data_IF_189993069716
#
_entry.id   IF_189993069716
#
_cell.length_a   1.000
_cell.length_b   1.000
_cell.length_c   1.000
_cell.angle_alpha   90.00
_cell.angle_beta   90.00
_cell.angle_gamma   90.00
#
_symmetry.space_group_name_H-M   'P 1'
#
loop_
_entity.id
_entity.type
_entity.pdbx_description
1 polymer ?
#
# COMPACT_ATOMS: atom_id res chain seq x y z
N UNK A 1 7.78 -8.31 11.00
CA UNK A 1 9.05 -7.90 10.11
C UNK A 1 9.95 -9.11 9.90
N UNK A 2 10.46 -9.33 8.92
CA UNK A 2 11.50 -10.36 8.39
C UNK A 2 12.88 -10.13 9.08
N UNK A 3 13.10 -9.79 9.94
CA UNK A 3 14.92 -9.12 10.87
C UNK A 3 14.49 -9.98 12.00
N UNK A 4 13.90 -10.77 12.43
CA UNK A 4 14.11 -11.30 13.73
C UNK A 4 13.56 -13.00 13.62
N UNK A 5 14.74 -13.69 13.28
CA UNK A 5 14.49 -15.30 13.37
C UNK A 5 14.88 -15.48 14.89
N UNK A 6 13.74 -16.19 15.86
CA UNK A 6 13.47 -16.44 16.87
C UNK A 6 13.90 -18.14 17.25
N UNK A 7 14.98 -18.41 17.11
CA UNK A 7 15.15 -20.26 17.30
C UNK A 7 14.83 -20.46 18.68
N UNK A 8 13.78 -21.48 19.06
CA UNK A 8 13.77 -22.21 19.84
C UNK A 8 14.30 -23.60 20.03
N UNK A 9 15.07 -23.05 21.15
CA UNK A 9 16.18 -23.92 21.80
C UNK A 9 15.91 -25.34 22.77
N UNK A 10 16.55 -26.25 22.71
CA UNK A 10 16.07 -27.59 23.24
C UNK A 10 16.74 -26.64 25.07
N UNK A 11 17.71 -26.19 24.95
CA UNK A 11 18.93 -25.86 26.18
C UNK A 11 19.32 -24.74 25.98
N UNK A 12 18.60 -23.54 26.29
CA UNK A 12 19.37 -22.07 25.94
C UNK A 12 20.71 -21.99 26.96
N UNK A 13 20.95 -22.84 28.14
CA UNK A 13 22.23 -22.03 28.66
C UNK A 13 23.24 -22.97 28.16
N UNK A 14 22.99 -23.53 27.06
CA UNK A 14 24.03 -24.15 26.07
C UNK A 14 24.64 -23.20 25.27
N UNK A 15 24.51 -21.97 24.86
CA UNK A 15 24.69 -21.16 23.95
C UNK A 15 25.86 -20.16 24.39
N UNK A 16 26.64 -20.53 23.29
CA UNK A 16 28.16 -19.65 23.88
C UNK A 16 27.58 -18.05 23.35
N UNK A 17 27.20 -17.23 23.92
CA UNK A 17 26.76 -16.35 23.74
C UNK A 17 27.80 -15.24 23.41
N UNK A 18 29.04 -15.12 23.75
CA UNK A 18 30.39 -14.47 23.56
C UNK A 18 30.72 -14.78 22.41
N UNK A 19 30.64 -16.17 21.81
CA UNK A 19 31.14 -17.04 20.63
C UNK A 19 30.21 -16.18 19.48
N UNK A 20 29.13 -16.28 19.60
CA UNK A 20 27.84 -15.58 19.02
C UNK A 20 27.93 -14.24 18.52
N UNK A 21 28.42 -13.35 19.62
CA UNK A 21 28.85 -11.85 19.58
C UNK A 21 29.82 -11.56 18.41
N UNK A 22 30.90 -12.55 18.34
CA UNK A 22 31.66 -12.53 17.54
C UNK A 22 32.18 -12.96 16.59
N UNK A 23 30.79 -13.16 16.12
CA UNK A 23 30.68 -13.79 14.45
C UNK A 23 30.94 -12.44 13.71
N UNK A 24 31.76 -12.86 12.11
CA UNK A 24 31.18 -11.99 11.44
C UNK A 24 29.84 -12.08 10.64
N UNK A 25 28.82 -10.84 10.55
CA UNK A 25 27.64 -10.70 10.18
C UNK A 25 26.56 -10.35 11.61
N UNK A 26 27.72 -11.17 12.48
CA UNK A 26 25.90 -10.84 13.74
C UNK A 26 26.33 -9.67 14.48
N UNK A 27 25.06 -8.89 15.16
CA UNK A 27 24.80 -7.33 15.25
C UNK A 27 24.99 -7.54 16.83
N UNK A 28 24.25 -9.04 17.32
CA UNK A 28 23.82 -8.67 18.39
C UNK A 28 23.68 -10.66 19.33
N UNK A 29 23.39 -10.80 20.05
CA UNK A 29 22.47 -12.11 20.66
C UNK A 29 22.09 -11.62 22.04
N UNK A 30 20.97 -12.05 22.00
CA UNK A 30 20.02 -11.63 23.28
C UNK A 30 19.37 -12.81 23.91
N UNK A 31 19.41 -13.07 24.98
CA UNK A 31 18.42 -14.60 25.53
C UNK A 31 16.99 -13.87 25.32
N UNK A 32 16.18 -14.40 25.22
CA UNK A 32 15.02 -14.13 25.60
C UNK A 32 14.40 -15.05 26.61
N UNK A 33 12.84 -14.59 27.08
CA UNK A 33 12.37 -15.43 27.96
C UNK A 33 12.07 -16.68 27.64
N UNK A 34 12.25 -17.78 28.52
CA UNK A 34 12.23 -18.98 28.13
C UNK A 34 13.32 -19.38 27.04
N UNK A 35 13.16 -20.68 26.52
CA UNK A 35 14.68 -21.64 25.59
C UNK A 35 14.54 -20.88 24.55
N UNK A 36 13.96 -19.63 24.44
CA UNK A 36 14.21 -18.60 22.93
C UNK A 36 15.49 -17.77 23.15
N UNK A 37 16.59 -17.52 21.51
CA UNK A 37 17.40 -16.90 21.77
C UNK A 37 17.27 -16.17 20.65
N UNK A 38 17.82 -15.08 20.64
CA UNK A 38 17.48 -14.08 19.48
C UNK A 38 18.87 -14.02 18.80
N UNK A 39 19.23 -14.12 17.92
CA UNK A 39 20.17 -13.46 17.09
C UNK A 39 20.27 -12.37 16.13
N UNK A 40 20.58 -11.16 16.25
CA UNK A 40 20.71 -9.84 15.44
C UNK A 40 21.45 -9.67 14.08
N UNK A 41 21.04 -9.96 12.94
CA UNK A 41 22.03 -10.45 11.67
C UNK A 41 21.86 -8.80 11.04
N UNK A 42 22.68 -8.27 10.52
CA UNK A 42 22.66 -7.46 9.52
C UNK A 42 21.79 -8.11 7.71
N UNK A 43 22.09 -6.97 7.07
CA UNK A 43 21.25 -7.56 5.55
C UNK A 43 21.59 -8.77 4.80
N UNK A 44 21.97 -9.73 5.18
CA UNK A 44 22.63 -11.04 4.62
C UNK A 44 21.40 -11.99 5.81
N UNK A 45 20.70 -11.64 6.54
CA UNK A 45 19.67 -12.89 7.25
C UNK A 45 19.23 -13.76 6.37
N UNK A 46 18.50 -13.67 5.12
CA UNK A 46 17.87 -14.30 4.32
C UNK A 46 18.73 -15.68 3.75
N UNK A 47 19.97 -14.94 3.79
CA UNK A 47 21.09 -16.31 3.28
C UNK A 47 21.66 -16.83 4.55
N UNK A 48 21.90 -16.24 5.58
CA UNK A 48 22.19 -16.77 6.35
C UNK A 48 20.98 -18.26 6.82
N UNK A 49 19.65 -17.59 6.90
CA UNK A 49 18.99 -18.46 7.09
C UNK A 49 18.63 -19.51 6.17
N UNK A 50 18.75 -19.48 4.92
CA UNK A 50 18.72 -20.53 3.58
C UNK A 50 19.83 -21.26 3.94
N UNK A 51 21.54 -20.92 4.42
CA UNK A 51 22.33 -21.93 4.58
C UNK A 51 21.90 -22.52 5.58
N UNK A 52 21.52 -21.88 6.64
CA UNK A 52 21.11 -23.21 7.93
C UNK A 52 20.05 -23.97 7.94
N UNK A 53 19.05 -23.91 6.85
CA UNK A 53 18.31 -24.65 6.32
C UNK A 53 18.73 -25.77 5.49
N UNK A 54 19.91 -25.80 4.80
CA UNK A 54 20.68 -26.70 3.74
C UNK A 54 21.77 -27.36 5.15
N UNK A 55 21.77 -27.13 6.41
CA UNK A 55 22.65 -28.01 7.43
C UNK A 55 21.90 -29.30 7.21
N UNK A 56 22.67 -30.28 7.29
CA UNK A 56 22.03 -31.96 7.27
C UNK A 56 20.86 -31.77 9.08
N UNK A 57 22.29 -31.12 9.77
CA UNK A 57 21.29 -31.61 10.98
C UNK A 57 19.36 -30.63 11.33
N UNK A 58 19.35 -29.73 10.19
CA UNK A 58 18.06 -29.09 10.05
C UNK A 58 17.25 -29.74 8.82
N UNK A 59 17.77 -30.98 8.55
CA UNK A 59 16.56 -31.62 7.74
C UNK A 59 15.71 -32.52 8.66
N UNK A 60 14.14 -31.58 8.77
CA UNK A 60 13.39 -32.31 9.25
C UNK A 60 13.03 -31.06 10.62
N UNK A 61 13.70 -30.18 10.21
CA UNK A 61 13.26 -28.66 11.18
C UNK A 61 12.47 -27.63 10.12
N UNK A 62 11.33 -27.91 10.26
CA UNK A 62 11.07 -26.91 9.04
C UNK A 62 10.29 -27.58 7.99
N UNK A 63 9.66 -28.81 8.12
CA UNK A 63 8.90 -29.40 6.97
C UNK A 63 7.51 -29.77 7.74
N UNK A 64 6.58 -29.31 7.16
CA UNK A 64 4.69 -29.78 7.88
C UNK A 64 5.45 -31.20 7.85
N UNK A 65 5.48 -31.48 9.41
CA UNK A 65 4.65 -33.02 9.71
C UNK A 65 5.10 -33.26 10.94
N UNK A 66 4.07 -32.68 12.16
CA UNK A 66 4.30 -32.83 13.19
C UNK A 66 2.53 -33.23 13.58
N UNK A 67 2.53 -34.43 13.56
CA UNK A 67 1.52 -34.90 13.69
C UNK A 67 1.78 -34.73 15.49
N UNK A 68 1.20 -34.43 16.09
CA UNK A 68 1.62 -34.87 17.59
C UNK A 68 1.16 -33.04 18.70
N UNK A 69 0.35 -32.88 18.85
CA UNK A 69 -0.50 -32.49 20.34
C UNK A 69 -0.06 -30.65 19.88
N UNK A 70 -1.11 -30.02 19.69
CA UNK A 70 -1.55 -28.67 20.44
C UNK A 70 -0.64 -27.34 20.07
N UNK A 71 -0.01 -27.39 19.12
CA UNK A 71 0.60 -26.32 18.61
C UNK A 71 0.27 -25.95 16.92
N UNK A 72 -0.93 -24.31 17.33
CA UNK A 72 -0.78 -23.91 16.55
C UNK A 72 0.04 -23.45 15.31
N UNK A 73 -0.11 -23.61 14.17
CA UNK A 73 0.84 -23.14 13.51
C UNK A 73 1.04 -21.63 13.35
N UNK A 74 2.15 -20.62 13.12
CA UNK A 74 2.34 -20.07 12.26
C UNK A 74 1.31 -19.16 11.94
N UNK A 75 0.74 -19.82 10.14
CA UNK A 75 -0.70 -19.21 10.18
C UNK A 75 -1.83 -18.96 10.90
N UNK A 76 -2.09 -20.32 11.87
CA UNK A 76 -2.93 -20.14 12.51
C UNK A 76 -3.22 -19.06 13.71
N UNK A 77 -1.86 -19.04 14.47
CA UNK A 77 -1.73 -18.46 15.22
C UNK A 77 -1.71 -16.72 14.22
N UNK A 78 -1.52 -16.49 12.91
CA UNK A 78 -1.80 -15.17 12.74
C UNK A 78 -3.11 -15.43 11.95
N UNK A 79 -3.83 -16.57 11.98
CA UNK A 79 -5.72 -15.99 11.96
C UNK A 79 -5.92 -15.94 12.84
N UNK A 80 -5.59 -16.59 14.13
CA UNK A 80 -6.12 -16.35 15.29
C UNK A 80 -6.21 -14.70 15.56
N UNK A 81 -4.70 -14.00 15.36
CA UNK A 81 -4.44 -12.95 16.03
C UNK A 81 -5.22 -12.08 15.12
N UNK A 82 -5.37 -12.56 13.78
CA UNK A 82 -6.18 -11.37 13.08
C UNK A 82 -7.50 -11.41 13.34
N UNK A 83 -8.13 -12.76 13.95
CA UNK A 83 -9.83 -13.15 14.41
C UNK A 83 -9.69 -12.02 15.44
N UNK A 84 -9.42 -12.11 16.36
CA UNK A 84 -8.96 -11.55 17.39
C UNK A 84 -8.99 -10.25 17.69
N UNK A 85 -8.10 -9.45 16.53
CA UNK A 85 -8.07 -8.11 16.17
C UNK A 85 -9.20 -7.29 15.17
N UNK A 86 -10.16 -8.68 14.74
CA UNK A 86 -11.16 -8.15 13.79
C UNK A 86 -11.92 -7.76 14.68
N UNK A 87 -12.64 -6.91 14.65
CA UNK A 87 -13.80 -5.38 15.54
C UNK A 87 -15.10 -6.43 15.19
N UNK A 88 -15.64 -6.04 16.21
CA UNK A 88 -17.43 -6.61 15.94
C UNK A 88 -18.07 -6.68 14.79
N UNK A 89 -17.28 -5.84 14.05
CA UNK A 89 -18.22 -5.87 12.69
C UNK A 89 -17.19 -5.86 11.07
N UNK A 90 -17.51 -7.17 10.60
CA UNK A 90 -15.99 -7.79 9.59
C UNK A 90 -15.99 -7.40 8.80
N UNK A 91 -16.99 -6.54 8.15
CA UNK A 91 -17.10 -5.86 7.39
C UNK A 91 -15.94 -4.37 6.87
N UNK A 92 -16.26 -3.97 7.57
CA UNK A 92 -15.25 -2.61 8.24
C UNK A 92 -13.87 -2.96 7.99
N UNK A 93 -13.44 -4.10 9.08
CA UNK A 93 -12.66 -4.17 8.72
C UNK A 93 -11.43 -5.08 7.43
N UNK A 94 -12.59 -5.19 6.70
CA UNK A 94 -11.86 -5.56 5.51
C UNK A 94 -11.82 -4.73 4.52
N UNK A 95 -12.68 -3.45 4.81
CA UNK A 95 -12.94 -2.03 3.91
C UNK A 95 -11.72 -1.28 4.24
N UNK A 96 -11.32 -1.08 5.66
CA UNK A 96 -10.22 -0.73 5.56
C UNK A 96 -9.20 -1.44 5.74
N UNK A 97 -9.03 -2.50 5.48
CA UNK A 97 -7.91 -3.29 4.88
C UNK A 97 -7.72 -3.40 3.49
N UNK A 98 -8.60 -3.20 2.91
CA UNK A 98 -8.66 -2.82 1.31
C UNK A 98 -8.08 -1.65 0.93
N UNK A 99 -8.90 -0.44 1.73
CA UNK A 99 -8.37 0.99 1.77
C UNK A 99 -6.48 0.76 1.82
N UNK A 100 -6.02 0.32 3.18
CA UNK A 100 -4.83 0.20 2.86
C UNK A 100 -3.59 0.11 2.35
N UNK A 101 -4.13 -1.64 1.80
CA UNK A 101 -3.80 -2.39 0.82
C UNK A 101 -3.54 -1.46 -0.67
N UNK A 102 -4.55 -0.96 -0.81
CA UNK A 102 -4.62 -0.04 -1.99
C UNK A 102 -3.56 1.10 -2.36
N UNK A 103 -3.55 1.44 -0.49
CA UNK A 103 -2.64 3.25 -0.59
C UNK A 103 -0.61 2.89 -0.06
N UNK A 104 -0.64 1.64 0.47
CA UNK A 104 0.64 0.98 0.93
C UNK A 104 1.43 1.51 -0.04
N UNK A 105 1.25 0.52 -1.73
CA UNK A 105 2.32 0.62 -2.75
C UNK A 105 2.80 2.28 -2.96
N UNK A 106 2.10 2.84 -2.60
CA UNK A 106 1.76 4.94 -3.35
C UNK A 106 2.36 5.77 -2.07
N UNK A 107 2.50 5.18 -0.91
CA UNK A 107 2.97 5.91 0.21
C UNK A 107 4.50 6.13 0.07
N UNK A 108 5.05 6.00 -0.34
CA UNK A 108 6.61 6.21 -0.81
C UNK A 108 6.59 7.28 -1.68
N UNK A 109 6.21 6.83 -2.76
CA UNK A 109 6.22 8.18 -3.73
C UNK A 109 5.03 9.92 -3.50
N UNK A 110 4.06 9.42 -2.49
CA UNK A 110 3.48 10.56 -2.07
C UNK A 110 4.15 11.18 -0.53
N UNK A 111 5.41 10.46 -0.02
CA UNK A 111 6.26 11.07 1.03
C UNK A 111 6.97 11.51 0.33
N UNK A 112 7.98 11.10 -1.23
CA UNK A 112 8.95 11.90 -1.65
C UNK A 112 8.36 12.98 -2.16
N UNK A 113 7.13 12.97 -2.67
CA UNK A 113 6.03 14.57 -3.17
C UNK A 113 6.00 15.29 -2.26
N UNK A 114 5.20 14.75 -1.09
CA UNK A 114 5.39 15.74 -0.23
C UNK A 114 6.61 16.50 0.92
N UNK A 115 7.97 16.03 0.77
CA UNK A 115 8.79 16.53 0.55
C UNK A 115 9.21 17.45 -0.22
N UNK A 116 9.12 17.40 -1.48
CA UNK A 116 9.33 18.52 -2.32
C UNK A 116 7.84 19.72 -2.29
N UNK A 117 6.88 19.63 -1.78
CA UNK A 117 6.06 19.99 -1.68
C UNK A 117 6.54 21.56 -0.36
N UNK A 118 7.29 20.67 0.89
CA UNK A 118 7.78 21.36 1.66
C UNK A 118 9.07 22.12 1.66
N UNK A 119 9.69 21.56 0.99
CA UNK A 119 11.18 22.39 0.29
C UNK A 119 10.70 23.53 -0.31
N UNK A 120 9.86 23.88 -1.13
CA UNK A 120 9.57 24.23 -2.44
C UNK A 120 9.06 25.46 -1.82
N UNK A 121 8.30 25.83 -0.81
CA UNK A 121 7.21 26.13 0.14
C UNK A 121 8.12 27.45 1.34
N UNK A 122 8.86 25.97 1.62
CA UNK A 122 10.39 26.65 2.47
C UNK A 122 11.22 28.07 2.19
N UNK A 123 11.70 27.70 0.84
CA UNK A 123 12.62 28.68 0.21
C UNK A 123 11.30 29.46 -0.41
N UNK A 124 10.29 29.39 -0.73
CA UNK A 124 9.45 30.52 -0.89
C UNK A 124 9.08 31.81 0.34
N UNK A 125 9.02 30.97 1.63
CA UNK A 125 8.85 31.49 2.84
C UNK A 125 10.10 32.42 3.53
N UNK A 126 11.29 31.70 2.82
CA UNK A 126 12.33 32.35 3.02
C UNK A 126 13.05 33.60 2.15
N UNK A 127 12.04 33.54 0.79
CA UNK A 127 12.39 34.47 -0.09
C UNK A 127 13.65 33.94 -1.27
N UNK A 128 13.81 32.81 -1.00
CA UNK A 128 15.50 32.61 -1.92
C UNK A 128 14.13 32.40 -3.37
N UNK A 129 13.34 32.02 -3.43
CA UNK A 129 12.99 31.49 -4.83
C UNK A 129 11.42 32.26 -4.79
N UNK A 130 11.04 33.06 -6.20
CA UNK A 130 10.05 33.69 -6.21
C UNK A 130 8.91 32.80 -6.16
N UNK A 131 7.82 33.56 -5.79
CA UNK A 131 6.31 32.40 -5.76
C UNK A 131 5.79 32.85 -7.06
N UNK A 132 6.39 33.18 -8.12
CA UNK A 132 5.80 33.65 -9.44
C UNK A 132 5.69 32.26 -10.64
N UNK A 133 4.95 31.80 -11.42
CA UNK A 133 5.06 30.84 -12.40
C UNK A 133 5.86 31.29 -13.65
N UNK A 134 6.58 32.92 -13.58
CA UNK A 134 7.23 32.77 -14.60
C UNK A 134 8.28 32.54 -14.84
N UNK A 135 9.35 31.75 -14.04
CA UNK A 135 10.14 30.88 -14.04
C UNK A 135 10.30 29.60 -14.98
N UNK A 136 10.30 28.99 -15.50
CA UNK A 136 9.93 27.52 -16.22
C UNK A 136 11.05 26.38 -15.78
N UNK A 137 12.02 26.69 -14.81
CA UNK A 137 12.27 25.75 -13.90
C UNK A 137 11.63 25.68 -12.53
N UNK A 138 10.78 26.61 -12.12
CA UNK A 138 10.06 26.61 -10.78
C UNK A 138 8.74 25.81 -10.93
N UNK A 139 8.49 26.43 -12.14
CA UNK A 139 7.05 25.96 -12.86
C UNK A 139 7.65 24.31 -13.21
N UNK A 140 8.24 23.84 -13.62
CA UNK A 140 8.77 22.19 -13.83
C UNK A 140 9.36 21.65 -12.61
N UNK A 141 9.48 22.19 -11.56
CA UNK A 141 9.46 21.14 -10.17
C UNK A 141 8.22 21.17 -9.26
N UNK A 142 7.50 22.55 -9.63
CA UNK A 142 5.64 22.36 -9.16
C UNK A 142 5.24 21.59 -10.06
N UNK A 143 5.30 21.13 -11.46
CA UNK A 143 4.89 19.79 -11.83
C UNK A 143 4.77 18.47 -11.45
N UNK A 144 6.37 18.02 -10.68
CA UNK A 144 6.60 17.29 -10.34
C UNK A 144 5.99 16.34 -9.30
N UNK A 145 6.07 17.22 -8.10
CA UNK A 145 4.68 16.84 -7.27
C UNK A 145 3.42 16.65 -8.00
N UNK A 146 3.06 17.70 -8.17
CA UNK A 146 1.70 18.17 -8.78
C UNK A 146 0.79 16.70 -9.45
N UNK A 147 2.21 16.46 -10.79
CA UNK A 147 1.72 15.54 -11.33
C UNK A 147 1.44 13.91 -10.78
N UNK A 148 2.14 13.96 -9.19
CA UNK A 148 2.15 13.00 -8.71
C UNK A 148 0.28 12.73 -7.85
N UNK A 149 -0.11 13.93 -7.70
CA UNK A 149 -1.70 14.03 -6.98
C UNK A 149 -2.50 13.69 -8.05
N UNK A 150 -1.93 14.47 -9.39
CA UNK A 150 -3.37 14.64 -10.27
C UNK A 150 -3.20 12.90 -10.54
N UNK A 151 -1.91 11.89 -11.34
CA UNK A 151 -2.05 10.48 -11.26
C UNK A 151 -2.66 9.58 -10.19
N UNK A 152 -3.05 10.27 -8.80
CA UNK A 152 -3.13 9.57 -7.89
C UNK A 152 -4.34 8.61 -8.01
N UNK A 153 -5.27 9.30 -8.39
CA UNK A 153 -6.69 7.84 -8.75
C UNK A 153 -6.14 6.85 -9.95
N UNK A 154 -5.32 7.02 -10.90
CA UNK A 154 -4.69 5.65 -11.46
C UNK A 154 -4.17 4.64 -10.68
N UNK A 155 -3.19 5.23 -9.85
CA UNK A 155 -2.49 4.45 -8.84
C UNK A 155 -3.26 4.00 -7.93
N UNK A 156 -4.27 4.22 -7.44
CA UNK A 156 -5.05 3.79 -6.31
C UNK A 156 -5.99 3.00 -6.74
N UNK A 157 -6.43 3.23 -8.41
CA UNK A 157 -7.52 2.10 -9.52
C UNK A 157 -6.91 0.60 -9.76
N UNK A 158 -5.39 0.98 -9.89
CA UNK A 158 -4.51 0.02 -10.22
C UNK A 158 -4.23 -1.14 -9.26
N UNK A 159 -4.16 -0.79 -8.06
CA UNK A 159 -3.30 -0.99 -6.51
C UNK A 159 -4.82 -1.74 -6.50
N UNK A 160 -5.85 -1.37 -5.71
CA UNK A 160 -6.91 -1.42 -5.96
C UNK A 160 -7.98 -2.86 -6.29
N UNK A 161 -7.59 -2.81 -7.78
CA UNK A 161 -8.18 -4.11 -8.66
C UNK A 161 -7.02 -4.84 -8.56
N UNK A 162 -5.75 -4.79 -8.44
CA UNK A 162 -4.96 -5.76 -7.84
C UNK A 162 -5.38 -6.76 -6.88
N UNK A 163 -6.16 -5.60 -5.55
CA UNK A 163 -5.97 -6.49 -4.18
C UNK A 163 -7.19 -7.21 -4.75
N UNK A 164 -8.24 -7.14 -5.05
CA UNK A 164 -9.30 -7.46 -5.74
C UNK A 164 -9.36 -8.59 -6.79
N UNK A 165 -7.89 -8.95 -7.43
CA UNK A 165 -7.97 -10.06 -8.20
C UNK A 165 -8.28 -9.84 -9.66
N UNK A 166 -8.32 -8.67 -9.36
CA UNK A 166 -8.84 -8.33 -11.00
C UNK A 166 -7.57 -7.79 -12.33
N UNK A 167 -7.72 -7.77 -13.43
CA UNK A 167 -6.43 -7.12 -14.00
C UNK A 167 -6.16 -5.89 -13.86
N UNK A 168 -4.88 -4.99 -13.07
CA UNK A 168 -4.60 -3.95 -12.40
C UNK A 168 -4.54 -2.81 -13.33
N UNK A 169 -4.03 -3.25 -14.83
CA UNK A 169 -4.13 -2.67 -15.68
C UNK A 169 -5.71 -1.73 -16.25
N UNK A 170 -6.47 -2.70 -15.91
CA UNK A 170 -7.96 -2.46 -16.41
C UNK A 170 -8.77 -1.33 -15.21
N UNK A 171 -8.23 -1.78 -13.92
CA UNK A 171 -8.64 -0.48 -13.14
C UNK A 171 -7.79 0.94 -13.70
N UNK A 172 -6.82 0.69 -13.77
CA UNK A 172 -5.77 2.15 -14.04
C UNK A 172 -6.20 2.60 -15.21
N UNK A 173 -6.73 1.90 -16.68
CA UNK A 173 -6.76 2.40 -17.57
C UNK A 173 -8.72 2.93 -17.86
N UNK A 174 -9.51 2.56 -16.76
CA UNK A 174 -10.93 3.02 -16.51
C UNK A 174 -10.49 4.01 -16.07
N UNK A 175 -9.61 4.80 -15.13
CA UNK A 175 -9.84 5.89 -14.22
C UNK A 175 -8.41 6.70 -15.23
N UNK A 176 -8.04 6.50 -16.18
CA UNK A 176 -7.10 7.29 -17.03
C UNK A 176 -8.14 7.87 -17.96
N UNK A 177 -9.17 6.91 -18.47
CA UNK A 177 -10.06 7.58 -19.48
C UNK A 177 -10.72 8.68 -18.76
N UNK A 178 -11.41 8.62 -17.79
CA UNK A 178 -12.04 9.40 -16.64
C UNK A 178 -11.34 10.78 -16.61
N UNK A 179 -10.38 10.86 -16.44
CA UNK A 179 -9.08 11.86 -16.41
C UNK A 179 -8.80 12.75 -17.53
N UNK A 180 -9.01 11.83 -18.86
CA UNK A 180 -8.79 12.60 -20.33
C UNK A 180 -9.20 14.22 -20.13
N UNK A 181 -9.08 14.97 -21.05
CA UNK A 181 -9.10 16.38 -21.48
C UNK A 181 -10.73 16.31 -22.24
N UNK A 182 -11.03 14.85 -22.63
CA UNK A 182 -11.99 14.77 -23.68
C UNK A 182 -13.32 14.29 -22.85
N UNK A 183 -13.02 13.58 -21.73
CA UNK A 183 -13.85 13.09 -20.55
C UNK A 183 -14.11 14.43 -19.79
N UNK A 184 -13.61 15.10 -19.18
CA UNK A 184 -13.38 16.31 -18.50
C UNK A 184 -14.10 17.64 -19.10
N UNK A 185 -13.63 17.90 -20.04
CA UNK A 185 -14.66 18.86 -21.69
C UNK A 185 -15.92 18.54 -21.35
N UNK A 186 -16.11 17.16 -20.95
CA UNK A 186 -17.94 17.22 -21.05
C UNK A 186 -18.09 17.99 -19.96
N UNK A 187 -18.07 18.11 -18.93
CA UNK A 187 -18.32 19.45 -17.46
C UNK A 187 -18.57 20.62 -18.30
N UNK A 188 -18.08 21.17 -19.61
CA UNK A 188 -18.36 22.80 -20.31
C UNK A 188 -19.48 22.19 -21.73
N UNK A 189 -19.48 21.15 -22.03
CA UNK A 189 -20.63 20.66 -23.28
C UNK A 189 -22.26 21.37 -22.87
N UNK A 190 -23.03 21.84 -23.55
CA UNK A 190 -24.25 22.50 -23.93
C UNK A 190 -25.46 21.26 -22.96
N UNK A 191 -25.20 20.46 -23.57
CA UNK A 191 -25.60 19.30 -23.24
C UNK A 191 -25.47 18.67 -21.80
N UNK A 192 -25.02 19.23 -20.78
CA UNK A 192 -24.89 19.15 -19.16
C UNK A 192 -25.28 19.97 -18.46
N UNK A 193 -25.75 19.71 -17.44
CA UNK A 193 -26.72 20.38 -16.35
C UNK A 193 -25.54 20.60 -15.42
N UNK A 194 -25.18 22.08 -15.07
CA UNK A 194 -24.43 21.68 -13.74
C UNK A 194 -25.02 22.00 -12.44
N UNK A 195 -25.41 21.68 -10.89
CA UNK A 195 -25.51 22.83 -10.08
C UNK A 195 -23.92 22.75 -9.13
N UNK A 196 -24.01 24.28 -8.71
CA UNK A 196 -23.23 24.53 -7.67
C UNK A 196 -24.07 24.47 -6.28
N UNK A 197 -23.11 23.74 -5.55
CA UNK A 197 -23.40 23.65 -3.76
C UNK A 197 -22.78 24.85 -3.29
N UNK A 198 -23.50 26.15 -3.21
CA UNK A 198 -22.72 26.92 -2.51
C UNK A 198 -22.34 27.12 -1.19
N UNK A 199 -22.96 26.15 -0.69
CA UNK A 199 -22.25 25.77 1.10
C UNK A 199 -20.75 24.69 1.27
N UNK A 200 -20.84 23.96 -0.18
CA UNK A 200 -19.97 22.93 -0.05
C UNK A 200 -18.54 22.92 -0.77
N UNK A 201 -19.12 24.88 -1.67
CA UNK A 201 -18.14 24.85 -2.80
C UNK A 201 -17.73 23.74 -3.87
N UNK A 202 -18.89 23.13 -4.34
CA UNK A 202 -18.49 22.01 -5.16
C UNK A 202 -19.74 22.30 -6.29
N UNK A 203 -19.39 21.69 -6.97
CA UNK A 203 -20.06 21.69 -8.85
C UNK A 203 -20.39 20.22 -8.78
N UNK A 204 -21.22 20.12 -9.41
CA UNK A 204 -21.68 18.53 -9.96
C UNK A 204 -22.52 18.60 -11.03
N UNK A 205 -21.89 18.16 -11.53
CA UNK A 205 -22.49 18.48 -13.38
C UNK A 205 -23.48 16.69 -14.02
N UNK A 206 -24.17 16.64 -14.65
CA UNK A 206 -24.39 15.81 -15.24
C UNK A 206 -25.05 15.51 -16.39
N UNK A 207 -24.50 14.28 -17.17
CA UNK A 207 -24.80 14.28 -18.37
C UNK A 207 -25.30 13.22 -18.96
N UNK A 208 -26.45 13.38 -20.22
CA UNK A 208 -26.84 12.44 -20.55
C UNK A 208 -26.04 11.90 -21.54
N UNK A 209 -25.34 10.60 -21.45
CA UNK A 209 -24.58 9.59 -22.28
C UNK A 209 -25.72 8.83 -22.59
N UNK A 210 -25.79 8.74 -23.66
CA UNK A 210 -26.73 7.32 -24.83
C UNK A 210 -27.87 7.14 -23.90
N UNK A 211 -28.53 7.98 -23.25
CA UNK A 211 -29.68 8.10 -22.47
C UNK A 211 -29.52 7.75 -20.80
N UNK A 212 -28.48 7.73 -20.35
CA UNK A 212 -28.17 7.01 -18.93
C UNK A 212 -27.33 8.47 -18.56
N UNK A 213 -27.97 9.32 -17.43
CA UNK A 213 -27.66 10.39 -16.77
C UNK A 213 -26.36 9.75 -16.31
N UNK A 214 -25.18 10.27 -16.45
CA UNK A 214 -23.81 9.94 -15.96
C UNK A 214 -23.72 11.72 -15.09
N UNK A 215 -23.16 11.49 -13.97
CA UNK A 215 -22.49 12.10 -13.12
C UNK A 215 -20.86 12.65 -13.77
N UNK A 216 -20.46 13.97 -13.85
CA UNK A 216 -19.64 14.36 -14.31
C UNK A 216 -18.87 15.14 -13.27
N UNK A 217 -17.13 14.79 -12.92
CA UNK A 217 -16.95 15.38 -11.98
C UNK A 217 -15.31 15.61 -12.25
N UNK A 218 -14.39 16.51 -11.97
CA UNK A 218 -12.94 16.19 -12.04
C UNK A 218 -12.43 15.55 -11.06
N UNK A 219 -11.81 14.15 -11.53
CA UNK A 219 -11.39 13.04 -10.34
C UNK A 219 -9.95 13.03 -10.40
N UNK A 220 -9.10 14.42 -10.89
CA UNK A 220 -7.54 14.48 -10.22
C UNK A 220 -7.61 14.52 -8.86
N UNK A 221 -6.76 13.99 -8.22
CA UNK A 221 -6.46 13.81 -6.55
C UNK A 221 -7.65 13.16 -6.17
N UNK A 222 -8.89 12.51 -6.52
CA UNK A 222 -9.57 11.39 -6.18
C UNK A 222 -9.35 10.49 -5.86
N UNK A 223 -9.58 9.76 -4.52
CA UNK A 223 -8.99 8.69 -4.02
C UNK A 223 -10.16 7.86 -3.70
N UNK A 224 -11.54 8.25 -3.44
CA UNK A 224 -12.72 7.16 -2.71
C UNK A 224 -13.03 6.61 -4.45
N UNK A 225 -13.49 7.98 -5.57
CA UNK A 225 -13.70 7.72 -7.01
C UNK A 225 -13.07 5.99 -7.32
N UNK A 226 -11.57 5.93 -7.64
CA UNK A 226 -11.06 4.90 -7.93
C UNK A 226 -11.57 3.91 -6.96
N UNK A 227 -11.19 3.55 -5.48
CA UNK A 227 -11.58 2.28 -4.86
C UNK A 227 -13.38 1.70 -5.25
N UNK A 228 -14.02 2.85 -5.69
CA UNK A 228 -15.34 2.46 -6.35
C UNK A 228 -15.46 1.98 -7.11
N UNK A 229 -15.02 2.52 -8.14
CA UNK A 229 -14.45 2.00 -9.49
C UNK A 229 -14.28 0.65 -9.47
N UNK A 230 -12.81 0.41 -8.73
CA UNK A 230 -12.36 -1.15 -8.72
C UNK A 230 -13.23 -2.02 -8.04
N UNK A 231 -14.02 -1.63 -6.65
CA UNK A 231 -15.15 -2.77 -6.50
C UNK A 231 -16.23 -3.02 -7.53
N UNK A 232 -16.46 -2.36 -8.09
CA UNK A 232 -17.56 -2.63 -9.39
C UNK A 232 -17.12 -3.36 -10.03
N UNK A 233 -15.84 -3.20 -10.45
CA UNK A 233 -15.20 -3.96 -11.38
C UNK A 233 -15.07 -5.06 -11.45
N UNK A 234 -14.74 -5.37 -9.92
CA UNK A 234 -14.64 -7.08 -10.02
C UNK A 234 -15.68 -7.50 -9.50
N UNK A 235 -16.71 -6.99 -8.81
CA UNK A 235 -18.39 -7.24 -9.15
C UNK A 235 -18.37 -7.96 -10.44
N UNK A 236 -18.34 -7.11 -11.27
CA UNK A 236 -18.76 -7.21 -12.91
C UNK A 236 -17.80 -8.63 -13.16
N UNK A 237 -16.20 -8.48 -13.24
CA UNK A 237 -15.13 -9.32 -13.86
C UNK A 237 -15.97 -10.44 -12.89
N UNK A 238 -16.00 -11.17 -11.55
CA UNK A 238 -16.24 -12.17 -11.01
C UNK A 238 -17.59 -12.75 -11.39
N UNK A 239 -18.43 -11.98 -11.64
CA UNK A 239 -19.72 -11.90 -12.00
C UNK A 239 -20.12 -12.96 -13.66
N UNK A 240 -18.90 -12.31 -14.33
CA UNK A 240 -19.04 -12.44 -15.57
C UNK A 240 -18.40 -14.25 -15.77
N UNK A 241 -17.45 -14.47 -15.00
CA UNK A 241 -16.28 -15.29 -14.67
C UNK A 241 -17.38 -16.89 -14.19
N UNK A 242 -18.10 -16.21 -13.03
CA UNK A 242 -18.73 -17.39 -13.05
C UNK A 242 -20.11 -17.98 -13.42
#
# INVERSE_FOLDING_TARGET
>A
SLHDALPILVDASKVDQNGLEHMQGVLGAVPQSGDRFQVVIGGGVATVYENIMHLPEMAGVGGASASGDGQKSNADVKAEARSKARGKVAWLDSFFEYLADSFRPILGVLLGASIIIALVNLLISLNVIPNDEASAGWVFVKAIWKGVFYFLPIMVAYNAAKKLKVDPWLGGAIMAILMTPQFTGLMDAKTTTCVENAALGTKSCTANIFGLPMALSDYSGNVFVPLLMAAVLALVYHGLRS
#
